data_IF_276684011386
#
_entry.id   IF_276684011386
#
_cell.length_a   1.000
_cell.length_b   1.000
_cell.length_c   1.000
_cell.angle_alpha   90.00
_cell.angle_beta   90.00
_cell.angle_gamma   90.00
#
_symmetry.space_group_name_H-M   'P 1'
#
loop_
_entity.id
_entity.type
_entity.pdbx_description
1 polymer ?
#
# COMPACT_ATOMS: atom_id res chain seq x y z
N UNK A 1 60.57 -8.09 12.52
CA UNK A 1 59.78 -6.82 11.99
C UNK A 1 58.45 -7.27 11.69
N UNK A 2 57.79 -6.74 12.03
CA UNK A 2 55.97 -7.77 12.00
C UNK A 2 55.37 -6.71 11.38
N UNK A 3 54.89 -6.74 9.52
CA UNK A 3 53.71 -6.06 9.36
C UNK A 3 52.31 -6.38 9.76
N UNK A 4 52.07 -5.90 10.56
CA UNK A 4 50.44 -6.18 10.77
C UNK A 4 49.34 -5.83 9.76
N UNK A 5 48.39 -6.81 9.23
CA UNK A 5 47.56 -6.56 7.89
C UNK A 5 46.64 -6.46 9.01
N UNK A 6 46.20 -4.94 8.31
CA UNK A 6 44.97 -4.18 8.44
C UNK A 6 43.83 -5.02 7.55
N UNK A 7 42.48 -5.43 8.29
CA UNK A 7 41.36 -6.38 7.35
C UNK A 7 40.61 -4.91 7.41
N UNK A 8 39.68 -5.23 6.19
CA UNK A 8 39.26 -4.03 5.52
C UNK A 8 37.80 -4.03 6.60
N UNK A 9 37.09 -3.41 7.40
CA UNK A 9 35.96 -3.46 7.54
C UNK A 9 35.34 -3.90 6.91
N UNK A 10 34.22 -4.44 6.68
CA UNK A 10 32.79 -4.60 6.34
C UNK A 10 31.89 -3.55 6.39
N UNK A 11 31.32 -3.06 5.23
CA UNK A 11 30.13 -1.86 5.86
C UNK A 11 29.13 -2.50 6.34
N UNK A 12 28.65 -2.11 7.82
CA UNK A 12 27.71 -3.02 8.28
C UNK A 12 26.75 -2.67 7.74
N UNK A 13 25.66 -3.58 6.82
CA UNK A 13 24.48 -3.14 6.70
C UNK A 13 23.46 -2.00 7.31
N UNK A 14 23.75 -0.73 7.35
CA UNK A 14 22.43 -0.44 8.24
C UNK A 14 20.79 -0.87 7.78
N UNK A 15 20.66 -1.63 8.94
CA UNK A 15 19.12 -1.63 8.62
C UNK A 15 18.64 -0.20 9.36
N UNK A 16 18.00 0.13 8.21
CA UNK A 16 16.97 1.52 8.72
C UNK A 16 15.97 1.06 9.96
N UNK A 17 16.20 1.61 11.09
CA UNK A 17 15.73 0.67 12.00
C UNK A 17 14.51 1.71 11.56
N UNK A 18 13.27 1.45 11.30
CA UNK A 18 12.02 1.83 11.16
C UNK A 18 11.84 2.48 12.52
N UNK A 19 11.10 3.82 12.26
CA UNK A 19 10.58 4.34 13.87
C UNK A 19 9.37 3.92 13.70
N UNK A 20 9.57 3.81 15.33
CA UNK A 20 8.16 4.08 15.72
C UNK A 20 6.64 4.05 14.83
N UNK A 21 6.54 4.96 14.64
CA UNK A 21 6.08 6.33 14.06
C UNK A 21 5.91 5.34 12.60
N UNK A 22 6.74 5.03 11.69
CA UNK A 22 6.18 4.78 10.53
C UNK A 22 5.56 3.01 10.65
N UNK A 23 6.44 2.17 11.53
CA UNK A 23 5.59 0.83 11.61
C UNK A 23 4.17 1.17 11.81
N UNK A 24 3.55 2.17 12.85
CA UNK A 24 2.31 2.38 13.24
C UNK A 24 1.35 3.14 11.54
N UNK A 25 2.39 4.08 11.32
CA UNK A 25 1.51 4.83 10.37
C UNK A 25 0.85 3.31 9.16
N UNK A 26 2.06 2.06 8.89
CA UNK A 26 1.98 1.09 7.59
C UNK A 26 0.59 0.14 7.99
N UNK A 27 1.03 0.45 9.62
CA UNK A 27 -0.05 -0.62 10.36
C UNK A 27 -1.26 0.20 9.79
N UNK A 28 -1.87 1.46 10.09
CA UNK A 28 -3.00 2.05 10.42
C UNK A 28 -3.73 2.16 8.94
N UNK A 29 -2.68 2.68 7.95
CA UNK A 29 -2.82 2.53 6.56
C UNK A 29 -3.53 1.27 6.02
N UNK A 30 -3.09 -0.12 6.38
CA UNK A 30 -3.14 -1.48 5.87
C UNK A 30 -5.05 -2.06 6.24
N UNK A 31 -4.97 -1.71 7.80
CA UNK A 31 -6.41 -1.44 8.29
C UNK A 31 -7.14 -0.57 7.34
N UNK A 32 -6.96 0.45 7.18
CA UNK A 32 -8.11 1.34 6.68
C UNK A 32 -8.35 1.10 5.39
N UNK A 33 -7.50 0.48 4.59
CA UNK A 33 -7.49 -0.02 3.35
C UNK A 33 -8.35 -1.05 2.82
N UNK A 34 -8.47 -2.15 4.51
CA UNK A 34 -9.12 -3.36 4.57
C UNK A 34 -10.90 -2.49 5.01
N UNK A 35 -11.09 -2.25 5.75
CA UNK A 35 -11.59 -1.37 5.87
C UNK A 35 -12.79 -0.58 5.43
N UNK A 36 -12.02 0.37 4.43
CA UNK A 36 -12.57 1.00 3.58
C UNK A 36 -13.24 0.23 1.92
N UNK A 37 -12.23 -0.88 1.82
CA UNK A 37 -12.94 -2.10 1.03
C UNK A 37 -13.91 -2.72 1.07
N UNK A 38 -14.33 -3.10 2.67
CA UNK A 38 -15.07 -4.15 3.11
C UNK A 38 -16.56 -2.91 3.32
N UNK A 39 -16.93 -1.71 3.48
CA UNK A 39 -17.61 -1.10 3.82
C UNK A 39 -17.88 0.21 3.12
N UNK A 40 -16.96 0.82 2.36
CA UNK A 40 -16.86 2.28 1.69
C UNK A 40 -16.46 3.02 2.61
N UNK A 41 -15.48 4.09 1.82
CA UNK A 41 -14.77 5.28 2.70
C UNK A 41 -16.00 5.71 3.55
N UNK A 42 -16.84 6.36 2.96
CA UNK A 42 -17.89 7.03 4.15
C UNK A 42 -18.70 6.61 5.42
N UNK A 43 -18.37 5.22 5.03
CA UNK A 43 -19.17 4.28 6.37
C UNK A 43 -17.99 4.10 7.53
N UNK A 44 -16.78 4.07 7.36
CA UNK A 44 -15.79 4.15 7.96
C UNK A 44 -15.25 5.40 8.35
N UNK A 45 -14.99 5.47 10.29
CA UNK A 45 -14.42 6.57 11.00
C UNK A 45 -13.33 6.60 11.10
N UNK A 46 -12.56 7.77 11.55
CA UNK A 46 -11.53 7.93 12.07
C UNK A 46 -11.55 6.66 13.51
N UNK A 47 -12.45 7.26 14.13
CA UNK A 47 -12.10 6.78 15.66
C UNK A 47 -12.20 4.84 15.43
N UNK A 48 -13.24 4.10 14.53
CA UNK A 48 -13.34 2.82 14.29
C UNK A 48 -11.92 2.09 14.31
N UNK A 49 -11.01 3.24 12.95
CA UNK A 49 -9.82 2.35 12.22
C UNK A 49 -8.70 2.35 13.22
N UNK A 50 -8.73 3.68 14.48
CA UNK A 50 -8.05 3.95 15.48
C UNK A 50 -8.18 2.44 16.13
N UNK A 51 -9.50 2.40 16.88
CA UNK A 51 -9.98 1.21 17.58
C UNK A 51 -9.21 -0.17 16.93
N UNK A 52 -9.85 -0.38 15.71
CA UNK A 52 -9.24 -1.83 15.27
C UNK A 52 -7.71 -1.66 14.91
N UNK A 53 -6.49 -0.30 14.84
CA UNK A 53 -5.09 -0.68 15.02
C UNK A 53 -4.81 -0.86 16.57
N UNK A 54 -5.58 -0.68 17.43
CA UNK A 54 -5.44 -0.19 18.91
C UNK A 54 -4.53 0.62 19.16
N UNK A 55 -4.84 2.18 18.81
CA UNK A 55 -4.40 3.16 19.09
C UNK A 55 -5.24 3.94 19.35
N UNK A 56 -4.33 5.25 20.05
CA UNK A 56 -5.25 6.70 20.23
C UNK A 56 -5.53 7.12 19.22
N UNK A 57 -6.70 8.13 18.77
CA UNK A 57 -6.95 8.52 18.02
C UNK A 57 -5.76 9.94 17.83
N UNK A 58 -5.69 10.53 18.52
CA UNK A 58 -3.96 11.20 18.51
C UNK A 58 -2.76 10.61 17.45
N UNK A 59 -2.51 9.30 17.81
CA UNK A 59 -1.75 8.57 17.49
C UNK A 59 -2.25 8.48 15.53
N UNK A 60 -3.28 8.18 15.76
CA UNK A 60 -3.79 8.07 14.02
C UNK A 60 -3.51 9.61 13.50
N UNK A 61 -3.97 11.01 13.85
CA UNK A 61 -3.94 11.77 13.69
C UNK A 61 -2.28 12.36 13.41
N UNK A 62 -1.12 11.60 13.96
CA UNK A 62 -0.07 12.22 13.75
C UNK A 62 0.18 11.45 12.43
N UNK A 63 0.00 10.32 12.22
CA UNK A 63 0.68 9.42 11.12
C UNK A 63 -0.57 10.21 9.81
N UNK A 64 -1.62 10.67 9.86
CA UNK A 64 -2.38 10.94 9.10
C UNK A 64 -3.47 12.46 9.27
N UNK A 65 -2.76 13.39 8.69
CA UNK A 65 -3.39 14.78 9.34
C UNK A 65 -5.08 14.81 9.38
N UNK A 66 -5.52 13.75 8.63
CA UNK A 66 -6.84 13.42 7.80
C UNK A 66 -7.72 12.30 7.55
N UNK A 67 -8.65 12.68 7.07
CA UNK A 67 -9.18 10.84 6.39
C UNK A 67 -8.95 11.19 5.05
N UNK A 68 -9.15 12.39 4.50
CA UNK A 68 -8.94 12.14 3.14
C UNK A 68 -7.22 11.99 2.89
N UNK A 69 -5.97 12.27 3.33
CA UNK A 69 -4.86 12.02 3.20
C UNK A 69 -5.06 10.45 3.41
N UNK A 70 -5.21 10.13 4.61
CA UNK A 70 -5.47 8.18 5.09
C UNK A 70 -5.89 7.32 3.71
N UNK A 71 -7.26 8.37 2.74
CA UNK A 71 -7.49 7.29 1.71
C UNK A 71 -6.82 7.89 0.52
N UNK A 72 -6.23 8.77 0.78
CA UNK A 72 -5.61 9.16 -0.34
C UNK A 72 -4.03 8.02 -0.28
N UNK A 73 -3.53 8.36 0.72
CA UNK A 73 -2.14 6.91 0.72
C UNK A 73 -2.73 5.51 0.47
N UNK A 74 -4.35 5.62 0.73
CA UNK A 74 -4.42 3.91 0.06
C UNK A 74 -4.25 3.60 -1.03
N UNK A 75 -5.01 5.01 -2.02
CA UNK A 75 -4.69 5.31 -3.92
C UNK A 75 -3.56 5.30 -4.05
N UNK A 76 -2.35 5.76 -3.25
CA UNK A 76 -1.09 5.99 -3.59
C UNK A 76 -0.77 4.37 -3.32
N UNK A 77 -0.72 3.33 -2.46
CA UNK A 77 -0.42 2.17 -2.58
C UNK A 77 -1.16 1.25 -3.35
N UNK A 78 -2.32 1.58 -3.52
CA UNK A 78 -2.92 0.77 -5.12
C UNK A 78 -2.30 1.04 -6.25
N UNK A 79 -2.15 2.18 -6.44
CA UNK A 79 -1.60 2.80 -7.99
C UNK A 79 -0.31 2.40 -7.72
N UNK A 80 0.65 2.04 -6.88
CA UNK A 80 2.46 1.47 -6.61
C UNK A 80 1.90 0.29 -7.40
N UNK A 81 1.15 -0.40 -6.69
CA UNK A 81 0.87 -2.04 -6.84
C UNK A 81 0.16 -2.12 -8.14
N UNK A 82 -0.31 -1.29 -8.82
CA UNK A 82 -0.84 -1.74 -10.07
C UNK A 82 0.49 -1.28 -11.34
N UNK A 83 0.96 -0.39 -10.75
CA UNK A 83 2.46 0.20 -11.81
C UNK A 83 3.34 -1.57 -11.72
N UNK A 84 3.70 -2.05 -10.59
CA UNK A 84 4.07 -3.11 -10.42
C UNK A 84 4.39 -4.42 -11.14
N UNK A 85 2.70 -4.49 -11.29
CA UNK A 85 2.03 -5.67 -12.12
C UNK A 85 2.47 -5.00 -13.52
N UNK A 86 2.37 -4.17 -14.25
CA UNK A 86 2.92 -3.43 -15.32
C UNK A 86 3.93 -3.87 -15.65
N UNK A 87 5.29 -3.35 -15.03
CA UNK A 87 6.47 -3.02 -14.99
C UNK A 87 6.83 -4.91 -15.46
N UNK A 88 6.42 -5.73 -14.37
CA UNK A 88 6.56 -6.88 -14.27
C UNK A 88 6.29 -7.55 -15.87
N UNK A 89 5.05 -6.97 -16.45
CA UNK A 89 4.86 -7.58 -17.94
C UNK A 89 5.56 -6.97 -18.79
N UNK A 90 5.86 -5.70 -18.58
CA UNK A 90 7.32 -5.31 -19.43
C UNK A 90 8.55 -5.87 -19.56
N UNK A 91 9.15 -6.68 -18.67
CA UNK A 91 10.34 -7.07 -17.94
C UNK A 91 10.01 -8.45 -18.51
N UNK A 92 8.50 -8.96 -18.25
CA UNK A 92 8.50 -10.00 -19.21
C UNK A 92 9.16 -10.65 -20.41
N UNK A 93 8.47 -9.78 -21.28
CA UNK A 93 8.27 -9.28 -22.94
C UNK A 93 8.29 -8.64 -23.31
N UNK A 94 10.06 -8.10 -23.47
CA UNK A 94 10.93 -6.95 -23.49
C UNK A 94 10.11 -6.72 -25.19
N UNK A 95 9.94 -4.88 -25.56
CA UNK A 95 9.43 -5.33 -26.73
C UNK A 95 8.18 -5.71 -27.69
N UNK A 96 7.58 -6.24 -26.72
CA UNK A 96 6.40 -7.44 -27.42
C UNK A 96 4.68 -6.54 -26.70
N UNK A 97 4.78 -5.49 -26.28
CA UNK A 97 3.52 -4.54 -26.69
C UNK A 97 1.94 -5.33 -26.53
N UNK A 98 1.64 -6.68 -27.48
CA UNK A 98 0.70 -7.33 -27.55
C UNK A 98 0.88 -8.42 -26.22
N UNK A 99 1.97 -8.98 -25.93
CA UNK A 99 1.93 -9.98 -25.15
C UNK A 99 2.08 -9.60 -23.23
N UNK A 100 2.63 -7.67 -23.29
CA UNK A 100 3.05 -7.32 -22.23
C UNK A 100 1.45 -6.97 -21.88
N UNK A 101 0.63 -6.64 -22.89
CA UNK A 101 -0.98 -6.12 -22.01
C UNK A 101 -1.73 -7.75 -21.68
N UNK A 102 -1.57 -8.46 -22.68
CA UNK A 102 -2.23 -9.71 -22.19
C UNK A 102 -1.44 -10.37 -20.64
N UNK A 103 -0.01 -9.78 -20.52
CA UNK A 103 0.42 -10.37 -18.76
C UNK A 103 -0.14 -10.09 -18.12
N UNK A 104 -0.34 -8.85 -18.28
CA UNK A 104 -0.65 -7.41 -17.50
C UNK A 104 -2.34 -8.05 -17.06
N UNK A 105 -3.06 -8.17 -17.96
CA UNK A 105 -4.76 -8.28 -18.13
C UNK A 105 -5.00 -9.72 -17.13
N UNK A 106 -3.33 -10.76 -17.68
CA UNK A 106 -3.52 -11.88 -16.66
C UNK A 106 -3.56 -11.78 -15.44
N UNK A 107 -2.10 -10.65 -15.04
CA UNK A 107 -2.59 -10.63 -13.61
C UNK A 107 -3.58 -10.29 -12.87
N UNK A 108 -3.90 -9.24 -13.80
CA UNK A 108 -5.33 -8.15 -12.66
C UNK A 108 -6.41 -9.44 -13.11
N UNK A 109 -7.01 -10.47 -13.29
CA UNK A 109 -7.79 -11.27 -13.31
C UNK A 109 -7.63 -12.26 -12.30
N UNK A 110 -6.07 -12.24 -12.34
CA UNK A 110 -5.46 -13.37 -11.00
C UNK A 110 -6.19 -12.93 -9.90
N UNK A 111 -5.83 -11.77 -9.58
CA UNK A 111 -5.63 -10.90 -8.57
C UNK A 111 -7.47 -10.60 -8.30
N UNK A 112 -8.36 -10.52 -8.69
CA UNK A 112 -9.80 -9.99 -8.61
C UNK A 112 -9.98 -11.86 -8.53
N UNK A 113 -9.93 -12.42 -8.82
CA UNK A 113 -10.03 -13.65 -9.24
C UNK A 113 -9.84 -14.38 -7.71
N UNK A 114 -9.15 -13.62 -6.59
CA UNK A 114 -8.39 -14.60 -5.51
C UNK A 114 -10.24 -14.52 -4.48
N UNK A 115 -10.04 -15.28 -3.16
CA UNK A 115 -11.41 -15.20 -2.91
C UNK A 115 -11.18 -14.58 -1.93
N UNK A 116 -12.09 -13.46 -1.49
CA UNK A 116 -12.35 -12.66 -0.36
C UNK A 116 -11.94 -11.26 -1.11
N UNK A 117 -11.26 -11.52 -2.37
CA UNK A 117 -11.20 -10.26 -2.93
C UNK A 117 -12.66 -9.32 -3.29
N UNK A 118 -12.69 -7.90 -2.50
CA UNK A 118 -14.21 -7.51 -2.39
C UNK A 118 -13.88 -5.39 -3.32
N UNK A 119 -13.01 -5.67 -4.09
CA UNK A 119 -12.67 -4.65 -4.87
C UNK A 119 -11.78 -4.09 -4.47
N UNK A 120 -11.06 -2.63 -4.90
CA UNK A 120 -10.37 -1.48 -4.12
C UNK A 120 -11.05 -0.06 -4.04
N UNK A 121 -10.40 0.22 -2.62
CA UNK A 121 -10.29 1.94 -2.57
C UNK A 121 -10.91 2.83 -3.61
N UNK A 122 -10.24 2.39 -5.11
CA UNK A 122 -10.67 3.34 -5.83
C UNK A 122 -12.33 3.37 -6.56
N UNK A 123 -13.15 2.22 -6.51
CA UNK A 123 -14.01 2.11 -7.20
C UNK A 123 -15.14 1.98 -6.13
N UNK A 124 -14.96 1.87 -4.43
CA UNK A 124 -15.88 2.93 -3.39
C UNK A 124 -16.07 3.90 -3.79
N UNK A 125 -14.70 4.84 -3.77
CA UNK A 125 -14.22 6.57 -3.85
C UNK A 125 -15.61 6.77 -5.26
N UNK A 126 -15.12 6.03 -6.73
CA UNK A 126 -16.05 6.45 -7.26
C UNK A 126 -17.53 6.55 -7.13
N UNK A 127 -17.98 5.46 -6.42
CA UNK A 127 -19.28 5.43 -6.27
C UNK A 127 -19.80 6.47 -5.53
N UNK A 128 -18.91 6.53 -4.03
CA UNK A 128 -19.38 7.13 -3.52
C UNK A 128 -19.54 9.16 -3.80
N UNK A 129 -19.12 9.49 -4.73
CA UNK A 129 -18.73 10.70 -5.58
C UNK A 129 -19.21 10.83 -6.35
N UNK A 130 -20.09 10.01 -7.37
CA UNK A 130 -21.12 9.86 -8.25
C UNK A 130 -22.09 9.72 -8.02
N UNK A 131 -22.96 9.90 -6.97
CA UNK A 131 -24.48 10.15 -6.13
C UNK A 131 -24.41 11.54 -6.11
N UNK A 132 -25.08 12.41 -6.80
CA UNK A 132 -25.60 13.88 -6.98
C UNK A 132 -26.94 13.83 -6.33
N UNK A 133 -27.08 14.23 -4.99
CA UNK A 133 -27.81 14.54 -4.49
C UNK A 133 -29.54 15.50 -5.41
#
# INVERSE_FOLDING_TARGET
>A
METKGIAPATPATERRQRTPLAVTRERVLGIAEQMFRQSGVQAVSVDAIAQAAGIKKMTLYRCFPSKEELVMACMDQWEAAFRRIWDQAQDQYPNESARQLLAFFQSIYELVSQPGYSGNVFMHLMTDYTDPE
#
